data_IF_049518905876
#
_entry.id   IF_049518905876
#
_cell.length_a   1.000
_cell.length_b   1.000
_cell.length_c   1.000
_cell.angle_alpha   90.00
_cell.angle_beta   90.00
_cell.angle_gamma   90.00
#
_symmetry.space_group_name_H-M   'P 1'
#
loop_
_entity.id
_entity.type
_entity.pdbx_description
1 polymer ?
#
# COMPACT_ATOMS: atom_id res chain seq x y z
N UNK A 1 -21.27 -16.31 15.03
CA UNK A 1 -20.15 -16.14 14.92
C UNK A 1 -19.29 -16.07 13.58
N UNK A 2 -20.63 -16.55 12.64
CA UNK A 2 -20.26 -16.42 10.93
C UNK A 2 -20.05 -14.77 10.22
N UNK A 3 -20.83 -13.90 11.37
CA UNK A 3 -21.11 -12.59 11.15
C UNK A 3 -19.54 -12.09 10.68
N UNK A 4 -18.94 -12.26 11.81
CA UNK A 4 -17.81 -11.51 12.18
C UNK A 4 -16.67 -11.93 11.19
N UNK A 5 -16.44 -12.98 10.92
CA UNK A 5 -14.96 -13.60 9.81
C UNK A 5 -15.67 -13.12 8.68
N UNK A 6 -16.92 -13.11 7.95
CA UNK A 6 -17.01 -12.20 6.41
C UNK A 6 -16.13 -10.77 6.63
N UNK A 7 -16.54 -10.15 7.72
CA UNK A 7 -16.33 -8.92 7.96
C UNK A 7 -14.59 -8.75 7.78
N UNK A 8 -13.87 -9.33 8.37
CA UNK A 8 -12.92 -9.20 9.11
C UNK A 8 -12.00 -9.89 7.39
N UNK A 9 -12.41 -10.01 6.98
CA UNK A 9 -11.83 -11.06 5.47
C UNK A 9 -12.07 -9.57 4.43
N UNK A 10 -13.12 -9.29 4.49
CA UNK A 10 -13.56 -7.99 3.43
C UNK A 10 -12.65 -7.19 4.07
N UNK A 11 -12.28 -6.63 4.90
CA UNK A 11 -11.46 -5.71 5.43
C UNK A 11 -9.73 -6.09 5.14
N UNK A 12 -9.45 -7.08 5.02
CA UNK A 12 -8.12 -7.98 4.50
C UNK A 12 -8.25 -7.66 3.22
N UNK A 13 -9.19 -7.51 2.17
CA UNK A 13 -9.38 -7.17 1.04
C UNK A 13 -9.44 -6.11 0.90
N UNK A 14 -9.90 -5.56 1.54
CA UNK A 14 -9.72 -3.40 1.51
C UNK A 14 -8.51 -3.38 1.61
N UNK A 15 -7.55 -3.61 2.60
CA UNK A 15 -6.70 -3.57 2.92
C UNK A 15 -4.60 -4.00 1.57
N UNK A 16 -5.33 -5.09 1.37
CA UNK A 16 -4.53 -5.50 0.13
C UNK A 16 -4.81 -4.48 -1.41
N UNK A 17 -6.06 -4.36 -1.92
CA UNK A 17 -6.41 -3.62 -2.48
C UNK A 17 -5.61 -2.56 -2.55
N UNK A 18 -5.73 -1.56 -1.43
CA UNK A 18 -5.46 -0.63 -0.65
C UNK A 18 -4.00 0.12 -0.80
N UNK A 19 -3.49 -1.78 -0.77
CA UNK A 19 -1.79 -1.38 -0.36
C UNK A 19 -1.17 -1.66 -2.48
N UNK A 20 -1.80 -2.11 -3.05
CA UNK A 20 -1.57 -2.15 -4.52
C UNK A 20 -2.02 -1.02 -5.10
N UNK A 21 -2.63 -0.05 -4.85
CA UNK A 21 -2.99 1.20 -5.16
C UNK A 21 -2.17 2.53 -5.30
N UNK A 22 -1.58 2.11 -3.54
CA UNK A 22 -0.29 2.68 -3.63
C UNK A 22 0.88 2.10 -4.04
N UNK A 23 1.13 1.21 -3.73
CA UNK A 23 2.34 0.80 -4.65
C UNK A 23 2.50 1.18 -6.24
N UNK A 24 1.42 1.23 -6.85
CA UNK A 24 0.97 1.26 -8.09
C UNK A 24 1.19 2.77 -8.21
N UNK A 25 0.57 4.07 -7.36
CA UNK A 25 1.09 5.33 -7.42
C UNK A 25 2.19 5.58 -7.41
N UNK A 26 3.03 4.88 -6.11
CA UNK A 26 4.40 4.92 -5.93
C UNK A 26 5.68 4.75 -7.24
N UNK A 27 5.12 3.33 -8.56
CA UNK A 27 6.00 2.93 -9.57
C UNK A 27 5.54 4.23 -10.52
N UNK A 28 4.39 4.48 -10.45
CA UNK A 28 4.36 5.70 -11.65
C UNK A 28 5.05 6.83 -11.24
N UNK A 29 4.73 7.56 -10.28
CA UNK A 29 5.60 8.37 -9.59
C UNK A 29 7.75 8.58 -9.88
N UNK A 30 7.51 7.50 -9.39
CA UNK A 30 9.48 6.58 -9.82
C UNK A 30 9.25 6.80 -11.08
N UNK A 31 8.80 6.27 -11.75
CA UNK A 31 9.35 6.30 -13.53
C UNK A 31 8.77 8.04 -13.80
N UNK A 32 8.07 8.62 -13.25
CA UNK A 32 7.76 10.08 -13.64
C UNK A 32 9.57 10.69 -13.00
N UNK A 33 9.56 10.30 -12.52
CA UNK A 33 10.96 10.89 -11.75
C UNK A 33 12.32 11.09 -12.85
N UNK A 34 12.34 9.83 -13.03
CA UNK A 34 13.58 9.29 -14.49
C UNK A 34 13.18 10.19 -15.46
N UNK A 35 11.98 10.61 -15.96
CA UNK A 35 11.63 12.08 -17.00
C UNK A 35 12.61 13.27 -17.08
N UNK A 36 13.05 13.07 -18.08
CA UNK A 36 14.16 14.47 -18.00
C UNK A 36 13.03 16.10 -18.34
N UNK A 37 13.13 16.77 -17.33
CA UNK A 37 12.37 18.27 -17.20
C UNK A 37 11.58 17.91 -16.63
N UNK A 38 10.66 16.87 -15.63
CA UNK A 38 9.50 16.88 -14.97
C UNK A 38 9.69 17.81 -13.92
N UNK A 39 10.70 17.83 -13.15
CA UNK A 39 10.21 18.36 -11.36
C UNK A 39 11.28 19.15 -11.49
N UNK A 40 11.24 20.14 -11.03
CA UNK A 40 12.58 21.22 -10.16
C UNK A 40 13.17 20.32 -9.15
N UNK A 41 14.58 20.70 -9.16
CA UNK A 41 15.59 20.52 -7.79
C UNK A 41 14.91 20.43 -6.77
N UNK A 42 13.98 21.63 -5.94
CA UNK A 42 12.98 21.92 -5.23
C UNK A 42 12.00 20.75 -4.95
N UNK A 43 11.42 20.52 -6.46
CA UNK A 43 10.77 19.05 -6.59
C UNK A 43 10.88 17.83 -6.28
N UNK A 44 12.13 17.43 -6.77
CA UNK A 44 12.62 16.19 -6.57
C UNK A 44 12.93 16.00 -5.05
N UNK A 45 13.27 16.42 -4.17
CA UNK A 45 13.29 16.45 -2.69
C UNK A 45 11.81 15.66 -2.46
N UNK A 46 10.63 16.09 -2.84
CA UNK A 46 9.26 16.05 -2.26
C UNK A 46 8.38 15.36 -2.88
N UNK A 47 9.11 14.52 -3.92
CA UNK A 47 8.13 13.54 -4.60
C UNK A 47 9.34 12.32 -3.97
N UNK A 48 10.25 12.38 -3.84
CA UNK A 48 10.84 11.05 -2.82
C UNK A 48 9.93 11.10 -1.81
N UNK A 49 9.82 11.86 -1.38
CA UNK A 49 8.86 11.60 0.66
C UNK A 49 7.77 11.18 0.36
N UNK A 50 7.10 11.99 -0.91
CA UNK A 50 6.09 11.26 -1.38
C UNK A 50 6.15 9.52 -1.88
N UNK A 51 6.78 9.77 -2.62
CA UNK A 51 7.13 7.98 -3.46
C UNK A 51 7.46 7.19 -1.98
N UNK A 52 8.26 7.60 -0.42
CA UNK A 52 8.85 6.61 0.41
C UNK A 52 7.45 6.39 1.06
N UNK A 53 6.41 7.47 1.22
CA UNK A 53 5.60 7.66 2.25
C UNK A 53 4.52 6.46 1.71
N UNK A 54 4.69 6.57 0.20
CA UNK A 54 3.50 5.33 -0.32
C UNK A 54 3.78 4.07 -0.46
N UNK A 55 5.26 4.08 -0.58
CA UNK A 55 5.84 2.79 -0.16
C UNK A 55 5.87 2.36 1.08
N UNK A 56 5.88 3.42 2.11
CA UNK A 56 5.85 2.57 4.24
C UNK A 56 4.43 1.89 4.06
N UNK A 57 3.77 3.34 3.75
CA UNK A 57 2.03 2.84 3.57
C UNK A 57 1.47 1.56 2.52
N UNK A 58 2.05 1.38 2.01
CA UNK A 58 1.80 0.11 0.96
C UNK A 58 2.32 -1.18 1.57
N UNK A 59 3.37 -1.27 2.43
CA UNK A 59 4.00 -2.49 2.70
C UNK A 59 3.29 -2.45 4.60
N UNK A 60 2.96 -1.27 5.16
CA UNK A 60 2.18 -1.46 6.16
C UNK A 60 0.72 -2.15 6.20
N UNK A 61 -0.04 -1.33 5.04
CA UNK A 61 -1.34 -2.54 4.43
C UNK A 61 -0.93 -3.63 4.07
N UNK A 62 -0.18 -4.39 3.15
CA UNK A 62 -0.05 -5.31 3.19
C UNK A 62 0.52 -6.13 4.15
N UNK A 63 1.35 -6.11 5.26
CA UNK A 63 1.38 -6.58 6.58
C UNK A 63 0.36 -6.73 7.61
N UNK A 64 -0.50 -5.61 7.25
CA UNK A 64 -1.66 -5.60 8.24
C UNK A 64 -2.71 -6.21 8.05
N UNK A 65 -2.97 -7.15 6.51
CA UNK A 65 -3.89 -7.84 5.48
C UNK A 65 -3.00 -9.27 5.59
N UNK A 66 -2.21 -8.87 5.78
CA UNK A 66 -1.56 -10.65 5.87
C UNK A 66 -1.51 -11.16 7.35
N UNK A 67 -1.60 -10.19 8.25
CA UNK A 67 -1.55 -10.45 9.77
C UNK A 67 -3.21 -10.87 9.88
N UNK A 68 -3.94 -10.06 9.31
CA UNK A 68 -5.38 -10.47 9.74
C UNK A 68 -5.75 -12.03 8.90
N UNK A 69 -5.26 -12.38 7.93
CA UNK A 69 -5.92 -13.83 7.12
C UNK A 69 -4.72 -15.24 7.96
N UNK A 70 -3.95 -14.96 9.00
CA UNK A 70 -3.09 -15.55 10.02
C UNK A 70 -4.21 -15.78 11.05
N UNK A 71 -5.00 -14.84 11.62
CA UNK A 71 -5.79 -15.00 12.41
C UNK A 71 -6.78 -15.80 12.56
N UNK A 72 -7.24 -15.96 10.88
CA UNK A 72 -8.59 -17.02 10.55
C UNK A 72 -7.85 -18.26 9.88
N UNK A 73 -6.54 -18.75 9.98
CA UNK A 73 -6.11 -20.20 9.71
C UNK A 73 -5.91 -20.76 11.15
N UNK A 74 -6.08 -19.37 12.30
CA UNK A 74 -5.43 -20.63 13.68
C UNK A 74 -6.78 -20.92 14.04
N UNK A 75 -8.05 -20.45 13.31
CA UNK A 75 -9.28 -21.04 14.14
C UNK A 75 -9.84 -22.07 13.52
N UNK A 76 -9.06 -22.48 12.34
CA UNK A 76 -9.70 -23.72 11.51
C UNK A 76 -9.04 -25.28 11.76
#
# INVERSE_FOLDING_TARGET
>A
MKLDIDKYQSLANDFTNFSRVLLTLAAFLSVGFYLPDTFSASQSQVILIIVSFLLIGSICFHAASKKAEKHDGEQQ
#
